data_IF_920764028499
#
_entry.id   IF_920764028499
#
_cell.length_a   1.000
_cell.length_b   1.000
_cell.length_c   1.000
_cell.angle_alpha   90.00
_cell.angle_beta   90.00
_cell.angle_gamma   90.00
#
_symmetry.space_group_name_H-M   'P 1'
#
loop_
_entity.id
_entity.type
_entity.pdbx_description
1 polymer ?
#
# COMPACT_ATOMS: atom_id res chain seq x y z
N UNK A 1 -20.15 11.00 -61.08
CA UNK A 1 -20.48 10.60 -59.52
C UNK A 1 -19.07 9.65 -58.69
N UNK A 2 -18.13 9.53 -59.37
CA UNK A 2 -16.92 8.90 -59.01
C UNK A 2 -16.00 9.19 -58.48
N UNK A 3 -15.69 10.84 -58.36
CA UNK A 3 -15.01 11.37 -57.11
C UNK A 3 -15.31 11.52 -55.71
N UNK A 4 -16.58 11.15 -55.48
CA UNK A 4 -17.02 10.90 -54.20
C UNK A 4 -16.38 9.91 -53.75
N UNK A 5 -16.70 8.77 -54.36
CA UNK A 5 -16.41 7.54 -54.11
C UNK A 5 -15.13 7.27 -53.78
N UNK A 6 -14.28 7.74 -54.27
CA UNK A 6 -12.96 7.41 -54.38
C UNK A 6 -12.35 8.23 -53.03
N UNK A 7 -13.26 9.78 -52.44
CA UNK A 7 -12.35 10.17 -51.28
C UNK A 7 -13.58 9.45 -50.07
N UNK A 8 -14.55 8.50 -50.05
CA UNK A 8 -14.59 7.64 -49.16
C UNK A 8 -14.08 6.57 -49.06
N UNK A 9 -13.35 6.01 -49.95
CA UNK A 9 -12.51 4.68 -49.53
C UNK A 9 -11.05 5.37 -48.80
N UNK A 10 -10.33 6.32 -49.27
CA UNK A 10 -9.37 7.01 -49.18
C UNK A 10 -9.41 7.47 -47.56
N UNK A 11 -10.79 7.86 -46.88
CA UNK A 11 -10.85 8.16 -45.47
C UNK A 11 -11.19 6.76 -44.62
N UNK A 12 -11.58 5.35 -44.84
CA UNK A 12 -11.94 4.25 -44.24
C UNK A 12 -9.98 3.95 -44.59
N UNK A 13 -9.44 3.64 -45.22
CA UNK A 13 -8.06 2.88 -45.41
C UNK A 13 -7.07 3.94 -44.81
N UNK A 14 -7.37 4.92 -44.40
CA UNK A 14 -6.45 5.55 -43.08
C UNK A 14 -6.87 5.52 -41.94
N UNK A 15 -8.04 5.36 -41.44
CA UNK A 15 -8.77 4.81 -40.26
C UNK A 15 -8.54 3.65 -39.61
N UNK A 16 -8.40 2.55 -40.42
CA UNK A 16 -8.03 1.26 -40.44
C UNK A 16 -6.43 0.82 -40.49
N UNK A 17 -5.37 1.79 -41.07
CA UNK A 17 -3.71 1.72 -40.82
C UNK A 17 -4.03 2.37 -39.51
N UNK A 18 -4.71 3.47 -39.08
CA UNK A 18 -4.43 3.82 -37.59
C UNK A 18 -4.81 3.30 -36.37
N UNK A 19 -5.96 2.17 -36.88
CA UNK A 19 -6.44 1.52 -35.87
C UNK A 19 -5.48 0.57 -35.81
N UNK A 20 -4.93 -0.06 -36.41
CA UNK A 20 -3.77 -1.23 -36.69
C UNK A 20 -2.20 -1.13 -35.85
N UNK A 21 -2.21 0.35 -36.15
CA UNK A 21 -0.62 1.12 -35.51
C UNK A 21 -1.35 1.28 -34.12
N UNK A 22 -1.79 1.46 -33.63
CA UNK A 22 -2.43 1.68 -32.29
C UNK A 22 -2.66 0.54 -31.68
N UNK A 23 -3.52 -0.74 -32.21
CA UNK A 23 -3.29 -2.05 -31.58
C UNK A 23 -1.59 -2.35 -31.42
N UNK A 24 -1.18 -2.37 -32.53
CA UNK A 24 0.27 -2.92 -32.51
C UNK A 24 1.18 -2.14 -31.65
N UNK A 25 1.08 -0.66 -31.56
CA UNK A 25 1.75 0.24 -30.27
C UNK A 25 1.03 -0.33 -28.91
N UNK A 26 -0.43 -0.54 -28.73
CA UNK A 26 -0.88 -0.88 -27.60
C UNK A 26 0.14 -2.66 -26.95
N UNK A 27 0.25 -3.32 -27.75
CA UNK A 27 0.49 -4.66 -27.91
C UNK A 27 1.97 -4.29 -28.28
N UNK A 28 2.72 -3.62 -28.29
CA UNK A 28 4.19 -3.36 -27.91
C UNK A 28 4.60 -2.31 -26.45
N UNK A 29 3.79 -1.19 -26.18
CA UNK A 29 3.73 -1.19 -24.85
C UNK A 29 2.86 -2.30 -24.07
N UNK A 30 2.23 -3.04 -24.16
CA UNK A 30 2.61 -3.98 -23.34
C UNK A 30 3.25 -4.73 -22.91
N UNK A 31 4.33 -5.44 -24.60
CA UNK A 31 5.67 -6.06 -24.48
C UNK A 31 6.63 -5.25 -23.69
N UNK A 32 7.06 -4.02 -24.06
CA UNK A 32 7.59 -3.30 -23.61
C UNK A 32 7.17 -2.93 -21.89
N UNK A 33 7.58 -3.18 -20.71
CA UNK A 33 7.46 -2.66 -19.88
C UNK A 33 7.16 -1.20 -19.39
N UNK A 34 6.16 -0.51 -19.96
CA UNK A 34 6.18 0.70 -20.10
C UNK A 34 6.05 0.83 -18.76
N UNK A 35 7.24 2.25 -18.04
CA UNK A 35 7.44 2.27 -17.03
C UNK A 35 5.62 1.20 -16.00
N UNK A 36 6.25 0.60 -15.28
CA UNK A 36 5.00 0.17 -14.14
C UNK A 36 4.72 1.47 -13.45
N UNK A 37 3.27 2.05 -13.02
CA UNK A 37 3.63 3.32 -12.37
C UNK A 37 3.06 2.81 -10.61
N UNK A 38 3.46 1.39 -10.51
CA UNK A 38 4.08 0.63 -9.08
C UNK A 38 5.15 1.52 -8.61
N UNK A 39 6.22 1.75 -9.11
CA UNK A 39 6.83 2.54 -8.65
C UNK A 39 6.83 3.97 -7.97
N UNK A 40 6.08 4.44 -8.63
CA UNK A 40 5.47 6.33 -8.37
C UNK A 40 4.58 6.19 -7.13
N UNK A 41 3.28 4.93 -7.63
CA UNK A 41 2.67 4.98 -6.08
C UNK A 41 3.49 4.35 -5.02
N UNK A 42 4.73 3.78 -4.68
CA UNK A 42 5.03 3.69 -4.09
C UNK A 42 6.04 4.23 -3.45
N UNK A 43 7.06 5.27 -3.99
CA UNK A 43 7.70 5.91 -3.67
C UNK A 43 7.64 7.52 -4.04
N UNK A 44 6.64 7.53 -4.63
CA UNK A 44 6.29 9.38 -4.47
C UNK A 44 4.84 9.60 -4.09
N UNK A 45 3.85 9.25 -4.65
CA UNK A 45 2.54 9.51 -4.03
C UNK A 45 1.34 8.68 -4.47
N UNK A 46 0.86 7.61 -3.53
CA UNK A 46 -0.02 6.82 -3.62
C UNK A 46 -1.56 7.16 -3.98
N UNK A 47 -2.00 8.38 -3.68
CA UNK A 47 -3.00 9.07 -4.25
C UNK A 47 -2.98 10.28 -5.29
N UNK A 48 -2.10 10.52 -6.18
CA UNK A 48 -2.09 11.55 -6.92
C UNK A 48 -3.24 12.26 -7.84
N UNK A 49 -4.32 11.25 -7.78
CA UNK A 49 -6.08 11.27 -8.46
C UNK A 49 -6.62 12.70 -7.60
N UNK A 50 -6.14 12.71 -6.00
CA UNK A 50 -6.67 13.15 -5.14
C UNK A 50 -6.92 14.89 -5.28
N UNK A 51 -5.88 14.96 -6.42
CA UNK A 51 -5.89 17.10 -6.66
C UNK A 51 -6.62 17.22 -6.90
N UNK A 52 -7.52 16.16 -7.89
CA UNK A 52 -8.31 16.60 -9.03
C UNK A 52 -8.15 16.01 -10.05
N UNK A 53 -8.95 16.31 -11.49
CA UNK A 53 -8.34 15.33 -12.62
C UNK A 53 -7.15 15.87 -13.71
N UNK A 54 -7.14 17.55 -13.59
CA UNK A 54 -5.68 18.37 -14.05
C UNK A 54 -4.68 18.02 -13.57
N UNK A 55 -4.60 18.30 -12.07
CA UNK A 55 -3.40 17.39 -11.26
C UNK A 55 -3.31 16.05 -12.05
N UNK A 56 -3.62 14.95 -11.64
CA UNK A 56 -3.90 13.86 -12.11
C UNK A 56 -3.26 13.40 -13.80
N UNK A 57 -3.59 14.44 -14.39
CA UNK A 57 -3.62 14.28 -15.85
C UNK A 57 -2.35 14.55 -15.86
N UNK A 58 -1.47 15.85 -15.33
CA UNK A 58 -0.40 16.30 -15.65
C UNK A 58 0.96 15.14 -14.84
N UNK A 59 0.29 14.65 -13.85
CA UNK A 59 1.26 13.68 -13.24
C UNK A 59 1.35 12.21 -14.02
N UNK A 60 0.20 12.13 -14.78
CA UNK A 60 0.19 11.08 -15.94
C UNK A 60 0.82 11.03 -16.69
N UNK A 61 0.89 12.40 -17.35
CA UNK A 61 1.17 12.82 -18.71
C UNK A 61 3.13 13.07 -18.35
N UNK A 62 3.74 13.39 -17.43
CA UNK A 62 4.75 13.54 -16.88
C UNK A 62 5.40 11.97 -16.46
N UNK A 63 4.89 11.04 -16.16
CA UNK A 63 5.16 9.50 -16.02
C UNK A 63 5.68 9.37 -17.64
N UNK A 64 4.41 9.31 -18.19
CA UNK A 64 4.39 8.79 -19.87
C UNK A 64 5.47 9.44 -20.40
N UNK A 65 6.08 10.74 -20.16
CA UNK A 65 7.10 11.60 -21.23
C UNK A 65 8.22 10.72 -20.62
N UNK A 66 8.67 10.86 -19.11
CA UNK A 66 9.57 10.16 -18.79
C UNK A 66 10.13 8.95 -19.27
N UNK A 67 9.26 8.06 -18.99
CA UNK A 67 8.89 6.54 -19.50
C UNK A 67 9.54 6.66 -21.13
N UNK A 68 8.31 7.63 -22.26
CA UNK A 68 9.48 7.42 -23.51
C UNK A 68 10.55 7.63 -23.41
N UNK A 69 11.06 9.07 -22.92
CA UNK A 69 12.65 9.47 -23.23
C UNK A 69 13.34 7.83 -22.37
N UNK A 70 13.16 7.59 -21.56
CA UNK A 70 14.17 6.35 -20.92
C UNK A 70 14.13 5.48 -21.81
N UNK A 71 12.80 4.92 -22.42
CA UNK A 71 12.95 3.77 -23.74
C UNK A 71 13.08 4.22 -24.87
N UNK A 72 13.17 5.71 -25.06
CA UNK A 72 13.59 6.18 -26.75
C UNK A 72 12.77 6.68 -27.54
N UNK A 73 11.71 6.49 -27.51
CA UNK A 73 10.51 6.23 -28.04
C UNK A 73 10.14 7.84 -28.32
N UNK A 74 10.51 8.48 -29.53
CA UNK A 74 10.67 9.65 -29.90
C UNK A 74 9.16 9.79 -29.97
N UNK A 75 8.67 9.16 -31.22
CA UNK A 75 7.47 9.73 -31.87
C UNK A 75 6.28 9.20 -30.17
N UNK A 76 6.42 8.26 -29.84
CA UNK A 76 5.51 8.11 -28.77
C UNK A 76 5.11 9.66 -27.92
N UNK A 77 6.40 10.21 -27.72
CA UNK A 77 6.80 11.18 -27.07
C UNK A 77 6.00 12.52 -27.43
N UNK A 78 5.98 12.40 -28.94
CA UNK A 78 5.47 13.58 -30.03
C UNK A 78 4.28 13.54 -29.52
N UNK A 79 3.68 12.37 -29.78
CA UNK A 79 2.11 11.91 -29.79
C UNK A 79 1.70 12.57 -28.36
N UNK A 80 2.05 12.06 -27.05
CA UNK A 80 1.95 12.67 -25.89
C UNK A 80 1.73 14.18 -25.61
N UNK A 81 2.38 14.83 -25.96
CA UNK A 81 2.67 16.19 -26.37
C UNK A 81 1.32 16.67 -26.94
N UNK A 82 1.84 16.61 -28.10
CA UNK A 82 0.25 17.01 -29.29
C UNK A 82 -1.13 16.76 -29.30
N UNK A 83 -1.08 15.36 -28.42
CA UNK A 83 -2.44 14.75 -29.06
C UNK A 83 -2.58 14.56 -27.10
N UNK A 84 -4.00 15.40 -26.88
CA UNK A 84 -4.55 15.40 -25.55
C UNK A 84 -5.39 14.11 -25.73
N UNK A 85 -6.33 13.85 -26.72
CA UNK A 85 -6.81 12.69 -26.64
C UNK A 85 -6.19 11.45 -26.66
N UNK A 86 -5.01 11.07 -27.25
CA UNK A 86 -3.66 9.82 -27.08
C UNK A 86 -3.60 10.03 -25.75
N UNK A 87 -3.45 11.04 -24.80
CA UNK A 87 -3.32 10.98 -23.60
C UNK A 87 -4.13 10.46 -22.92
N UNK A 88 -5.58 10.73 -23.02
CA UNK A 88 -6.47 10.38 -22.36
C UNK A 88 -6.97 9.28 -22.43
N UNK A 89 -6.54 8.58 -23.40
CA UNK A 89 -6.66 6.77 -23.81
C UNK A 89 -5.69 5.94 -22.59
N UNK A 90 -4.80 7.00 -23.10
CA UNK A 90 -3.28 6.05 -22.19
C UNK A 90 -3.64 6.48 -20.51
N UNK A 91 -4.43 7.28 -19.85
CA UNK A 91 -4.89 6.89 -18.70
C UNK A 91 -5.33 6.07 -18.05
N UNK A 92 -6.86 5.70 -18.81
CA UNK A 92 -7.50 4.50 -18.59
C UNK A 92 -7.03 3.53 -17.95
N UNK A 93 -5.84 2.81 -18.58
CA UNK A 93 -5.42 1.31 -18.13
C UNK A 93 -4.39 1.94 -17.74
N UNK A 94 -3.76 2.79 -17.07
CA UNK A 94 -2.26 3.13 -16.29
C UNK A 94 -3.60 3.20 -14.21
N UNK A 95 -4.90 3.93 -14.69
CA UNK A 95 -5.55 4.14 -13.17
C UNK A 95 -6.37 2.93 -13.04
N UNK A 96 -6.59 2.14 -14.02
CA UNK A 96 -6.64 0.62 -13.92
C UNK A 96 -5.45 -0.08 -13.20
N UNK A 97 -4.32 0.34 -13.29
CA UNK A 97 -3.51 -0.71 -13.05
C UNK A 97 -3.23 0.00 -11.87
N UNK A 98 -3.35 1.40 -11.29
CA UNK A 98 -3.16 2.16 -9.71
C UNK A 98 -4.36 1.43 -9.21
N UNK A 99 -5.69 1.08 -9.05
CA UNK A 99 -6.79 0.77 -8.68
C UNK A 99 -6.47 -0.72 -8.18
N UNK A 100 -5.97 -1.80 -9.18
CA UNK A 100 -5.84 -2.93 -8.76
C UNK A 100 -4.36 -3.08 -7.62
N UNK A 101 -3.74 -2.49 -7.83
CA UNK A 101 -2.10 -2.45 -6.86
C UNK A 101 -2.53 -1.99 -5.65
N UNK A 102 -3.09 -0.80 -5.51
CA UNK A 102 -3.94 -0.47 -3.93
C UNK A 102 -4.80 -1.16 -3.73
N UNK A 103 -5.79 -2.05 -4.20
CA UNK A 103 -6.47 -3.40 -4.12
C UNK A 103 -5.86 -3.86 -3.66
N UNK A 104 -4.69 -4.25 -3.70
CA UNK A 104 -3.72 -5.64 -3.14
C UNK A 104 -3.19 -5.25 -2.09
N UNK A 105 -2.60 -4.02 -2.14
CA UNK A 105 -2.35 -3.65 -0.40
C UNK A 105 -3.08 -4.13 0.65
N UNK A 106 -4.45 -3.22 0.14
CA UNK A 106 -5.43 -3.37 0.84
C UNK A 106 -5.91 -4.94 1.09
N UNK A 107 -5.97 -6.21 0.89
CA UNK A 107 -6.30 -7.19 0.39
C UNK A 107 -5.06 -7.94 1.73
N UNK A 108 -4.14 -7.28 1.27
CA UNK A 108 -2.73 -7.84 2.26
C UNK A 108 -2.56 -7.19 3.98
N UNK A 109 -3.27 -6.15 4.20
CA UNK A 109 -3.78 -5.71 5.52
C UNK A 109 -4.42 -6.37 5.79
N UNK A 110 -5.93 -6.57 5.36
CA UNK A 110 -7.22 -6.75 5.61
C UNK A 110 -7.70 -8.30 6.16
N UNK A 111 -6.74 -8.87 5.86
CA UNK A 111 -5.94 -10.71 5.80
C UNK A 111 -5.45 -10.75 7.44
N UNK A 112 -4.77 -9.19 7.61
CA UNK A 112 -3.91 -9.46 8.96
C UNK A 112 -5.05 -8.80 10.32
N UNK A 113 -5.06 -7.53 10.15
CA UNK A 113 -5.78 -6.74 11.14
C UNK A 113 -6.55 -7.94 12.00
N UNK A 114 -7.43 -8.68 11.71
CA UNK A 114 -7.82 -10.05 12.82
C UNK A 114 -7.44 -10.48 13.81
N UNK A 115 -5.98 -10.68 13.60
CA UNK A 115 -5.27 -11.35 13.91
C UNK A 115 -4.14 -10.65 14.85
N UNK A 116 -3.41 -9.53 13.90
CA UNK A 116 -3.02 -8.46 14.85
C UNK A 116 -3.78 -7.44 15.45
N UNK A 117 -4.77 -7.17 15.78
CA UNK A 117 -5.85 -6.43 16.64
C UNK A 117 -6.48 -7.36 17.54
N UNK A 118 -6.31 -8.60 17.70
CA UNK A 118 -7.48 -9.62 18.22
C UNK A 118 -8.68 -9.15 18.40
N UNK A 119 -9.39 -8.83 16.91
CA UNK A 119 -10.59 -8.76 16.07
C UNK A 119 -11.12 -10.35 15.52
N UNK A 120 -10.32 -11.25 16.08
CA UNK A 120 -11.06 -12.79 15.50
C UNK A 120 -12.41 -13.05 16.61
N UNK A 121 -13.32 -12.78 15.95
CA UNK A 121 -15.01 -13.08 16.40
C UNK A 121 -14.75 -14.56 16.72
N UNK A 122 -14.83 -15.25 17.48
CA UNK A 122 -14.91 -16.76 17.36
C UNK A 122 -15.39 -17.26 16.65
N UNK A 123 -16.87 -16.67 16.09
CA UNK A 123 -17.31 -17.69 14.73
C UNK A 123 -17.94 -16.45 13.36
N UNK A 124 -17.21 -16.67 12.88
CA UNK A 124 -17.89 -15.74 11.54
C UNK A 124 -18.69 -16.96 10.99
N UNK A 125 -20.08 -16.57 11.12
CA UNK A 125 -20.68 -17.61 10.03
C UNK A 125 -20.36 -17.62 8.54
N UNK A 126 -20.29 -18.60 7.90
CA UNK A 126 -20.20 -18.82 6.77
C UNK A 126 -20.66 -18.18 5.84
N UNK A 127 -20.51 -17.73 5.05
CA UNK A 127 -21.65 -16.89 3.72
C UNK A 127 -22.61 -18.07 3.40
N UNK A 128 -24.13 -17.74 3.86
CA UNK A 128 -24.81 -18.76 3.56
C UNK A 128 -26.33 -18.62 4.72
N UNK A 129 -25.77 -18.57 5.92
CA UNK A 129 -26.11 -18.62 6.95
C UNK A 129 -27.36 -17.33 7.13
N UNK A 130 -28.81 -17.42 6.70
CA UNK A 130 -29.37 -16.12 7.49
C UNK A 130 -29.54 -16.07 8.69
N UNK A 131 -29.12 -14.44 9.35
CA UNK A 131 -28.88 -14.39 10.42
C UNK A 131 -30.65 -13.92 10.98
N UNK A 132 -31.47 -14.34 10.47
CA UNK A 132 -32.58 -14.18 11.48
C UNK A 132 -33.35 -15.44 12.20
N UNK A 133 -32.15 -16.37 12.66
CA UNK A 133 -32.52 -17.69 13.38
C UNK A 133 -31.33 -17.19 14.95
N UNK A 134 -30.70 -16.50 14.81
CA UNK A 134 -29.65 -16.21 15.81
C UNK A 134 -29.67 -15.24 17.02
N UNK A 135 -30.88 -15.22 17.15
CA UNK A 135 -30.95 -14.00 18.15
C UNK A 135 -31.74 -14.54 19.41
N UNK A 136 -31.72 -15.66 19.59
CA UNK A 136 -32.24 -16.71 20.99
C UNK A 136 -31.34 -16.98 22.00
N UNK A 137 -29.43 -16.87 21.59
CA UNK A 137 -29.02 -16.93 22.79
C UNK A 137 -27.90 -16.12 22.79
N UNK A 138 -28.02 -14.75 23.92
CA UNK A 138 -27.29 -13.78 23.97
C UNK A 138 -26.07 -13.49 24.54
N UNK A 139 -25.36 -14.70 24.01
CA UNK A 139 -23.78 -14.82 23.75
C UNK A 139 -23.12 -14.35 22.69
N UNK A 140 -23.62 -13.83 21.50
CA UNK A 140 -22.90 -13.52 20.24
C UNK A 140 -22.74 -11.87 20.37
N UNK A 141 -24.05 -10.96 21.40
CA UNK A 141 -23.92 -9.64 21.48
C UNK A 141 -22.86 -9.67 22.15
N UNK A 142 -22.42 -9.73 23.12
CA UNK A 142 -20.89 -8.93 23.80
C UNK A 142 -19.94 -9.25 22.81
N UNK A 143 -19.89 -10.77 22.25
CA UNK A 143 -18.43 -10.52 21.73
C UNK A 143 -18.34 -9.40 20.65
N UNK A 144 -19.41 -9.33 20.25
CA UNK A 144 -19.47 -8.32 19.03
C UNK A 144 -18.94 -6.37 19.51
N UNK A 145 -19.83 -6.80 20.52
CA UNK A 145 -19.43 -5.49 21.63
C UNK A 145 -18.22 -5.17 22.14
N UNK A 146 -17.56 -6.31 22.38
CA UNK A 146 -16.70 -5.77 22.47
C UNK A 146 -15.07 -5.42 21.65
N UNK A 147 -15.50 -6.37 20.54
CA UNK A 147 -14.99 -5.88 19.27
C UNK A 147 -14.99 -4.48 18.29
N UNK A 148 -16.12 -4.54 18.72
CA UNK A 148 -16.48 -2.40 18.57
C UNK A 148 -15.83 -1.37 19.78
N UNK A 149 -15.79 -1.34 20.86
CA UNK A 149 -14.85 -1.14 21.52
C UNK A 149 -13.41 -0.85 21.62
N UNK A 150 -13.11 -1.91 20.73
CA UNK A 150 -11.93 -2.06 20.91
C UNK A 150 -11.43 -1.54 19.32
N UNK A 151 -12.19 -1.61 18.29
CA UNK A 151 -11.81 -1.16 17.16
C UNK A 151 -12.13 0.21 17.23
N UNK A 152 -12.69 1.10 18.11
CA UNK A 152 -13.25 2.64 18.51
C UNK A 152 -11.96 3.11 19.48
N UNK A 153 -11.44 2.53 20.49
CA UNK A 153 -9.98 2.59 20.80
C UNK A 153 -8.66 2.68 19.91
N UNK A 154 -9.13 1.89 18.66
CA UNK A 154 -7.97 1.62 18.07
C UNK A 154 -7.97 3.31 16.72
N UNK A 155 -9.06 3.45 16.51
CA UNK A 155 -9.12 5.10 15.60
C UNK A 155 -9.16 6.01 16.57
N UNK A 156 -9.35 6.15 17.75
CA UNK A 156 -8.37 7.28 18.84
C UNK A 156 -6.93 7.21 18.57
N UNK A 157 -6.99 8.66 18.21
CA UNK A 157 -5.74 9.55 17.66
C UNK A 157 -4.99 8.66 17.04
N UNK A 158 -5.46 7.26 15.69
CA UNK A 158 -5.03 6.77 15.11
C UNK A 158 -4.17 5.52 15.81
N UNK A 159 -4.54 4.98 17.33
CA UNK A 159 -4.05 4.08 17.80
C UNK A 159 -3.63 2.51 17.29
N UNK A 160 -3.87 2.61 16.17
CA UNK A 160 -3.55 1.41 15.36
C UNK A 160 -1.82 1.55 14.70
N UNK A 161 -1.65 2.65 14.78
CA UNK A 161 0.17 2.69 14.52
C UNK A 161 0.87 2.15 15.24
N UNK A 162 0.45 2.24 16.70
CA UNK A 162 1.39 1.79 17.68
C UNK A 162 1.73 0.29 18.34
N UNK A 163 2.46 0.05 18.77
CA UNK A 163 2.85 -1.58 19.42
C UNK A 163 1.84 -1.29 20.71
N UNK A 164 1.33 -2.18 21.01
CA UNK A 164 0.83 -2.96 22.37
C UNK A 164 1.77 -3.47 23.00
N UNK A 165 2.10 -3.55 24.28
CA UNK A 165 2.40 -4.08 25.24
C UNK A 165 1.77 -5.27 26.09
N UNK A 166 2.22 -6.22 26.60
CA UNK A 166 1.71 -7.14 27.41
C UNK A 166 0.29 -6.88 28.43
N UNK A 167 0.57 -5.68 28.46
CA UNK A 167 -0.57 -5.16 29.74
C UNK A 167 -1.55 -4.54 28.91
N UNK A 168 -1.78 -4.36 27.65
CA UNK A 168 -3.16 -4.35 26.20
C UNK A 168 -2.96 -2.23 26.51
N UNK A 169 -1.47 -2.03 26.91
CA UNK A 169 -1.29 -0.31 26.52
C UNK A 169 -0.86 -0.33 25.36
N UNK A 170 -0.57 1.09 24.63
CA UNK A 170 -0.31 1.37 23.67
C UNK A 170 1.10 2.13 23.35
N UNK A 171 2.27 1.30 23.38
CA UNK A 171 3.48 2.19 23.33
C UNK A 171 3.51 3.76 22.42
N UNK A 172 2.68 4.75 22.93
CA UNK A 172 2.77 5.97 22.17
C UNK A 172 3.99 6.31 21.48
N UNK A 173 5.59 5.58 21.88
CA UNK A 173 6.53 6.48 21.80
C UNK A 173 7.25 6.32 20.61
N UNK A 174 6.79 4.90 20.28
CA UNK A 174 6.55 4.22 18.85
C UNK A 174 5.90 3.95 17.50
N UNK A 175 5.49 5.32 17.30
CA UNK A 175 4.81 5.41 16.00
C UNK A 175 4.89 4.24 15.27
N UNK A 176 4.02 3.80 14.13
CA UNK A 176 4.70 2.91 13.33
C UNK A 176 5.29 1.60 13.06
N UNK A 177 5.55 1.32 14.53
CA UNK A 177 6.48 -0.22 14.84
C UNK A 177 5.48 -1.12 15.61
N UNK A 178 4.05 -0.95 15.05
CA UNK A 178 3.08 -2.21 15.39
C UNK A 178 3.47 -3.06 14.29
N UNK A 179 3.88 -4.32 14.92
CA UNK A 179 4.04 -5.35 14.03
C UNK A 179 3.29 -5.92 12.46
N UNK A 180 2.09 -5.25 12.67
CA UNK A 180 1.45 -5.52 11.35
C UNK A 180 2.33 -4.70 9.90
N UNK A 181 2.61 -3.81 10.41
CA UNK A 181 3.53 -3.01 9.42
C UNK A 181 4.60 -3.84 8.72
N UNK A 182 5.31 -4.31 9.82
CA UNK A 182 6.49 -5.38 9.17
C UNK A 182 6.00 -6.57 8.36
N UNK A 183 4.70 -7.36 8.61
CA UNK A 183 4.14 -8.19 8.26
C UNK A 183 3.62 -7.88 6.94
N UNK A 184 2.84 -6.87 6.88
CA UNK A 184 2.67 -6.12 5.76
C UNK A 184 3.75 -5.92 4.27
N UNK A 185 4.49 -5.27 4.89
CA UNK A 185 5.93 -5.37 4.11
C UNK A 185 6.66 -6.48 3.68
N UNK A 186 6.44 -7.91 4.84
CA UNK A 186 7.60 -8.72 4.26
C UNK A 186 6.37 -9.63 3.23
N UNK A 187 5.14 -9.69 3.27
CA UNK A 187 4.58 -10.23 1.98
C UNK A 187 4.18 -9.13 0.78
N UNK A 188 4.37 -7.81 0.89
CA UNK A 188 4.35 -7.34 -0.03
C UNK A 188 5.59 -7.32 -1.02
N UNK A 189 6.22 -7.10 -0.14
CA UNK A 189 7.76 -6.65 -0.86
C UNK A 189 8.87 -8.55 -1.13
N UNK A 190 8.74 -9.24 -0.60
CA UNK A 190 9.66 -10.39 -0.41
C UNK A 190 8.58 -12.20 -0.84
N UNK A 191 7.62 -11.41 -0.45
CA UNK A 191 6.57 -13.07 -0.47
C UNK A 191 6.67 -13.82 -2.25
N UNK A 192 6.34 -12.65 -3.04
CA UNK A 192 6.32 -13.17 -4.53
C UNK A 192 6.98 -13.75 -5.20
N UNK A 193 6.45 -14.41 -6.23
CA UNK A 193 7.72 -15.07 -7.04
C UNK A 193 8.66 -14.29 -7.58
N UNK A 194 8.32 -13.24 -7.90
CA UNK A 194 9.45 -12.23 -8.49
C UNK A 194 8.91 -10.64 -7.37
N UNK A 195 9.73 -10.99 -6.31
CA UNK A 195 9.94 -9.96 -5.73
C UNK A 195 10.10 -8.56 -5.86
N UNK A 196 8.94 -7.73 -5.16
CA UNK A 196 8.90 -6.26 -5.49
C UNK A 196 10.30 -5.79 -5.75
N UNK A 197 10.75 -6.04 -4.74
CA UNK A 197 12.45 -5.41 -4.29
C UNK A 197 13.56 -5.81 -5.54
N UNK A 198 13.12 -6.89 -6.00
CA UNK A 198 14.22 -6.56 -6.88
C UNK A 198 14.46 -6.40 -8.30
N UNK A 199 12.84 -5.78 -8.43
CA UNK A 199 12.51 -4.82 -9.31
C UNK A 199 12.74 -3.74 -8.77
N UNK A 200 13.19 -3.07 -8.11
CA UNK A 200 13.04 -1.27 -7.28
C UNK A 200 14.01 -1.75 -6.28
N UNK A 201 15.38 -2.29 -6.29
CA UNK A 201 16.38 -2.32 -4.68
C UNK A 201 16.47 -1.19 -4.04
N UNK A 202 17.11 0.11 -5.93
CA UNK A 202 17.91 1.32 -5.66
C UNK A 202 16.65 2.26 -4.57
N UNK A 203 15.72 2.07 -5.13
CA UNK A 203 14.28 3.20 -4.65
C UNK A 203 14.25 3.10 -2.93
N UNK A 204 14.79 1.91 -2.87
CA UNK A 204 14.99 1.55 -0.87
C UNK A 204 16.59 2.26 -1.04
N UNK A 205 17.30 2.85 -1.28
CA UNK A 205 18.37 3.09 -0.84
C UNK A 205 18.85 4.50 -0.62
N UNK A 206 18.76 4.83 0.60
CA UNK A 206 19.33 6.53 0.81
C UNK A 206 20.85 7.00 1.30
N UNK A 207 21.14 8.18 1.14
CA UNK A 207 22.33 8.33 1.70
C UNK A 207 21.72 9.59 2.65
N UNK A 208 22.18 9.35 3.85
CA UNK A 208 22.32 9.90 5.32
C UNK A 208 23.56 10.06 6.31
N UNK A 209 23.76 11.36 6.38
CA UNK A 209 25.13 11.84 7.06
C UNK A 209 26.52 11.03 5.94
N UNK A 210 26.06 10.64 4.75
CA UNK A 210 27.42 9.84 4.26
C UNK A 210 27.14 8.80 4.33
N UNK A 211 26.11 8.14 4.94
CA UNK A 211 26.14 6.71 5.16
C UNK A 211 24.85 6.19 4.27
N UNK A 212 25.03 5.31 2.94
CA UNK A 212 24.46 4.78 2.93
C UNK A 212 23.33 3.61 3.29
N UNK A 213 22.29 3.64 3.21
CA UNK A 213 21.34 2.71 3.78
C UNK A 213 19.95 2.56 3.36
N UNK A 214 19.19 1.00 3.79
CA UNK A 214 18.24 0.44 2.55
C UNK A 214 17.41 0.97 3.92
N UNK A 215 16.19 1.64 3.52
CA UNK A 215 15.01 2.01 4.71
C UNK A 215 13.42 2.05 3.61
N UNK A 216 12.36 1.80 4.71
CA UNK A 216 11.14 1.57 4.00
C UNK A 216 10.98 3.20 3.69
N UNK A 217 10.85 3.55 2.31
CA UNK A 217 10.61 4.63 1.84
C UNK A 217 8.90 5.75 2.77
N UNK A 218 9.11 6.67 2.97
CA UNK A 218 7.38 7.12 3.56
C UNK A 218 6.23 7.22 3.05
N UNK A 219 6.45 7.14 1.62
CA UNK A 219 4.83 7.24 0.89
C UNK A 219 4.73 5.52 1.28
N UNK A 220 5.35 4.65 1.03
CA UNK A 220 4.74 3.08 1.33
C UNK A 220 4.34 2.94 2.32
N UNK A 221 5.18 3.52 4.00
CA UNK A 221 4.37 2.98 4.97
C UNK A 221 3.06 4.03 5.16
N UNK A 222 3.33 5.09 4.80
CA UNK A 222 1.55 6.06 4.77
C UNK A 222 0.77 5.12 4.02
N UNK A 223 0.71 4.66 2.96
CA UNK A 223 0.01 3.37 2.08
C UNK A 223 -0.48 2.57 2.81
N UNK A 224 0.46 1.59 3.30
CA UNK A 224 0.45 0.75 4.86
C UNK A 224 -0.26 1.22 5.30
N UNK A 225 -0.12 2.18 6.54
CA UNK A 225 -1.28 2.81 7.43
C UNK A 225 -2.25 3.05 6.74
N UNK A 226 -2.53 3.17 5.82
CA UNK A 226 -3.96 3.81 5.22
C UNK A 226 -4.80 2.85 4.56
N UNK A 227 -4.00 1.39 4.19
CA UNK A 227 -4.64 0.21 3.86
C UNK A 227 -4.93 -0.27 5.16
N UNK A 228 -4.02 -0.27 6.64
CA UNK A 228 -5.09 -0.80 7.91
C UNK A 228 -5.81 0.03 8.61
N UNK A 229 -6.07 1.08 8.13
CA UNK A 229 -7.17 1.94 8.39
C UNK A 229 -7.98 1.37 7.71
N UNK A 230 -8.27 1.78 5.96
CA UNK A 230 -9.16 1.14 5.56
C UNK A 230 -9.94 -0.33 5.67
N UNK A 231 -8.90 -1.17 6.12
CA UNK A 231 -9.21 -2.52 7.02
C UNK A 231 -9.68 -2.87 8.09
N UNK A 232 -9.41 -2.16 8.98
CA UNK A 232 -10.00 -1.85 10.47
C UNK A 232 -11.75 -1.37 9.73
N UNK A 233 -11.95 0.41 9.06
CA UNK A 233 -13.15 0.47 9.11
C UNK A 233 -14.09 -0.55 8.24
N UNK A 234 -13.46 -1.32 7.16
CA UNK A 234 -14.53 -2.44 7.11
C UNK A 234 -14.40 -3.10 7.65
N UNK A 235 -13.49 -3.84 8.60
CA UNK A 235 -14.27 -4.52 9.81
C UNK A 235 -15.52 -3.56 10.83
N UNK A 236 -14.93 -2.93 10.96
CA UNK A 236 -16.11 -1.91 11.84
C UNK A 236 -17.42 -2.10 11.06
N UNK A 237 -17.31 -1.78 9.71
CA UNK A 237 -18.78 -1.24 8.86
C UNK A 237 -19.63 -3.13 8.83
N UNK A 238 -18.83 -4.00 8.55
CA UNK A 238 -19.39 -5.26 8.73
C UNK A 238 -19.79 -5.92 10.07
N UNK A 239 -19.55 -5.32 10.67
CA UNK A 239 -19.96 -5.74 12.45
C UNK A 239 -21.16 -4.60 12.73
N UNK A 240 -21.40 -3.68 12.34
CA UNK A 240 -22.64 -2.78 13.21
C UNK A 240 -23.57 -2.62 11.74
N UNK A 241 -23.16 -2.50 10.80
CA UNK A 241 -23.94 -2.09 9.50
C UNK A 241 -24.64 -3.31 8.39
N UNK A 242 -23.77 -4.49 8.44
CA UNK A 242 -23.89 -5.29 7.60
C UNK A 242 -22.87 -4.84 6.38
N UNK A 243 -22.32 -3.48 6.04
CA UNK A 243 -22.26 -2.75 4.73
C UNK A 243 -21.10 -3.50 3.90
N UNK A 244 -20.95 -3.29 2.85
CA UNK A 244 -19.95 -3.95 2.05
C UNK A 244 -18.68 -3.06 1.92
N UNK A 245 -17.67 -3.72 1.71
CA UNK A 245 -16.19 -2.90 1.88
C UNK A 245 -16.54 -1.95 0.83
N UNK A 246 -16.18 -0.58 1.12
CA UNK A 246 -15.70 0.57 0.13
C UNK A 246 -14.51 -0.01 -0.44
N UNK A 247 -14.37 0.68 -2.11
CA UNK A 247 -13.21 0.44 -2.59
C UNK A 247 -12.12 1.81 -2.14
N UNK A 248 -11.19 0.85 -2.20
CA UNK A 248 -9.52 1.84 -2.15
C UNK A 248 -9.58 2.92 -2.64
N UNK A 249 -10.03 3.88 -3.01
CA UNK A 249 -10.26 4.72 -3.82
C UNK A 249 -9.17 6.73 -3.18
N UNK A 250 -8.77 7.43 -3.97
CA UNK A 250 -8.45 8.25 -3.70
C UNK A 250 -9.88 9.46 -2.94
N UNK A 251 -10.86 9.18 -3.33
CA UNK A 251 -11.43 9.96 -2.84
C UNK A 251 -12.40 9.38 -1.34
N UNK A 252 -12.15 8.73 -1.00
CA UNK A 252 -12.22 7.60 0.15
C UNK A 252 -11.57 7.76 1.61
N UNK A 253 -9.64 7.76 0.60
CA UNK A 253 -8.35 7.43 1.45
C UNK A 253 -7.52 8.57 1.39
N UNK A 254 -7.73 9.52 0.57
CA UNK A 254 -6.29 10.00 0.28
C UNK A 254 -5.98 11.12 1.25
N UNK A 255 -7.05 11.84 2.33
CA UNK A 255 -7.13 12.48 3.23
C UNK A 255 -5.80 11.77 4.27
N UNK A 256 -6.52 10.52 4.59
CA UNK A 256 -6.08 9.44 5.93
C UNK A 256 -4.18 9.27 5.48
N UNK A 257 -4.38 8.69 4.33
CA UNK A 257 -2.81 8.88 3.52
C UNK A 257 -2.22 10.38 3.34
N UNK A 258 -2.03 11.15 3.23
CA UNK A 258 -1.88 12.51 3.31
C UNK A 258 -1.66 12.99 4.94
N UNK A 259 -2.63 12.60 5.78
CA UNK A 259 -2.35 12.60 7.04
C UNK A 259 -0.76 11.93 7.82
N UNK A 260 -0.91 10.91 6.98
CA UNK A 260 0.31 9.85 7.42
C UNK A 260 1.47 10.29 6.97
N UNK A 261 1.63 11.11 5.65
CA UNK A 261 2.51 11.68 4.87
C UNK A 261 3.23 12.84 6.07
N UNK A 262 2.19 13.68 6.72
CA UNK A 262 1.92 14.80 7.16
C UNK A 262 2.86 14.49 8.94
N UNK A 263 2.42 13.42 9.40
CA UNK A 263 2.72 12.90 10.96
C UNK A 263 4.69 12.39 10.44
N UNK A 264 4.48 11.44 9.36
CA UNK A 264 6.35 10.82 8.95
C UNK A 264 6.81 12.23 9.21
N UNK A 265 6.53 13.23 7.94
CA UNK A 265 7.50 14.34 7.85
C UNK A 265 7.93 14.98 9.01
N UNK A 266 6.75 15.07 10.03
CA UNK A 266 6.82 16.10 11.19
C UNK A 266 7.46 14.90 12.46
N UNK A 267 7.83 14.09 12.17
CA UNK A 267 8.73 12.77 12.87
C UNK A 267 9.88 12.63 12.45
N UNK A 268 10.36 13.05 11.00
CA UNK A 268 12.03 13.51 10.70
C UNK A 268 12.19 15.10 11.07
N UNK A 269 11.47 15.64 10.81
CA UNK A 269 11.78 17.36 11.58
C UNK A 269 12.37 16.87 12.90
N UNK A 270 11.44 16.36 13.47
CA UNK A 270 11.20 16.28 15.28
C UNK A 270 12.95 15.40 15.39
N UNK A 271 13.10 14.08 15.04
CA UNK A 271 13.91 13.41 15.77
C UNK A 271 14.61 12.96 14.39
N UNK A 272 15.34 13.23 13.17
CA UNK A 272 15.70 12.41 12.04
C UNK A 272 16.69 11.49 12.37
N UNK A 273 17.15 11.09 13.52
CA UNK A 273 18.30 9.85 13.92
C UNK A 273 17.08 8.75 13.92
N UNK A 274 15.48 8.92 14.98
CA UNK A 274 14.86 8.12 14.97
C UNK A 274 14.19 7.61 13.91
N UNK A 275 13.67 8.60 12.73
CA UNK A 275 12.94 8.56 11.81
C UNK A 275 13.86 7.69 10.89
N UNK A 276 14.64 7.73 10.38
CA UNK A 276 15.83 7.28 9.10
C UNK A 276 15.82 5.74 10.08
N UNK A 277 16.24 5.31 11.35
CA UNK A 277 16.38 4.06 11.66
C UNK A 277 15.29 3.36 12.28
N UNK A 278 13.96 3.79 12.36
CA UNK A 278 12.85 3.49 12.45
C UNK A 278 12.51 2.54 10.88
N UNK A 279 12.93 3.66 9.78
CA UNK A 279 12.45 3.05 8.39
C UNK A 279 13.44 2.17 7.94
N UNK A 280 14.74 1.89 8.62
CA UNK A 280 15.65 0.99 8.82
C UNK A 280 15.77 -0.17 9.03
N UNK A 281 15.13 -0.04 10.63
CA UNK A 281 14.69 -1.53 11.41
C UNK A 281 13.60 -1.98 10.78
N UNK A 282 12.47 -1.60 10.44
CA UNK A 282 11.07 -1.87 9.60
C UNK A 282 11.48 -2.74 8.48
N UNK A 283 12.72 -2.11 7.53
CA UNK A 283 12.93 -2.73 6.01
C UNK A 283 13.80 -4.06 6.56
N UNK A 284 14.86 -3.66 7.24
CA UNK A 284 15.27 -5.46 7.69
C UNK A 284 14.76 -6.23 8.80
N UNK A 285 13.67 -6.01 9.45
CA UNK A 285 12.66 -7.16 10.01
C UNK A 285 12.03 -7.67 8.96
N UNK A 286 11.10 -6.75 7.63
CA UNK A 286 10.77 -7.36 6.31
C UNK A 286 11.34 -8.35 5.88
N UNK A 287 13.15 -7.71 5.43
CA UNK A 287 13.70 -8.68 4.93
C UNK A 287 14.19 -10.34 5.68
N UNK A 288 14.03 -10.36 6.23
CA UNK A 288 14.65 -11.30 7.96
C UNK A 288 13.81 -12.23 7.84
N UNK A 289 12.17 -11.86 7.19
CA UNK A 289 11.29 -12.62 7.35
C UNK A 289 11.07 -13.88 8.32
N UNK A 290 10.75 -13.97 9.54
CA UNK A 290 10.61 -14.73 10.40
C UNK A 290 11.68 -15.42 11.04
N UNK A 291 12.76 -14.34 11.72
CA UNK A 291 13.40 -14.76 12.89
C UNK A 291 13.91 -14.57 13.99
N UNK A 292 12.61 -13.41 14.64
CA UNK A 292 12.20 -12.82 15.38
C UNK A 292 11.16 -13.10 15.82
N UNK A 293 10.24 -14.67 15.34
CA UNK A 293 9.35 -15.11 15.84
C UNK A 293 9.80 -15.83 17.41
N UNK A 294 9.72 -15.20 18.93
CA UNK A 294 9.63 -15.66 20.14
C UNK A 294 11.30 -16.69 20.67
N UNK A 295 12.51 -16.33 20.04
CA UNK A 295 13.51 -16.40 20.38
C UNK A 295 14.50 -15.22 20.46
N UNK A 296 14.83 -14.33 20.18
CA UNK A 296 15.62 -13.43 20.11
C UNK A 296 14.58 -12.29 21.09
N UNK A 297 13.78 -11.90 20.52
CA UNK A 297 12.75 -11.30 22.25
C UNK A 297 12.77 -11.86 23.37
N UNK A 298 12.72 -13.42 23.17
CA UNK A 298 12.57 -14.06 25.02
C UNK A 298 13.84 -14.05 25.06
N UNK A 299 15.14 -14.29 24.65
CA UNK A 299 16.44 -13.96 24.85
C UNK A 299 16.83 -12.37 25.19
N UNK A 300 16.29 -11.54 25.07
CA UNK A 300 16.27 -10.05 25.02
C UNK A 300 15.29 -10.22 26.66
N UNK A 301 14.09 -10.86 26.84
CA UNK A 301 13.54 -10.92 27.91
C UNK A 301 14.21 -11.60 29.34
N UNK A 302 15.21 -12.77 28.46
CA UNK A 302 16.01 -13.79 29.52
C UNK A 302 17.40 -13.34 30.01
N UNK A 303 18.04 -12.27 29.02
CA UNK A 303 18.66 -11.38 29.74
C UNK A 303 18.29 -10.67 30.21
N UNK A 304 17.17 -9.78 30.51
CA UNK A 304 16.74 -8.43 31.23
C UNK A 304 16.00 -9.21 32.19
N UNK A 305 15.76 -10.34 32.21
CA UNK A 305 15.35 -10.63 34.03
C UNK A 305 16.62 -11.90 34.32
N UNK A 306 18.23 -12.35 33.74
CA UNK A 306 19.28 -12.52 34.36
C UNK A 306 19.95 -11.89 35.34
N UNK A 307 19.91 -12.07 36.48
CA UNK A 307 21.17 -11.20 37.48
C UNK A 307 22.35 -12.07 37.49
N UNK A 308 23.16 -11.58 36.39
CA UNK A 308 24.62 -11.99 35.79
C UNK A 308 25.47 -11.71 37.20
N UNK A 309 25.44 -11.06 38.14
CA UNK A 309 25.75 -11.12 39.41
C UNK A 309 26.09 -12.13 40.67
N UNK A 310 24.85 -13.20 39.72
CA UNK A 310 24.86 -14.38 41.10
C UNK A 310 25.49 -15.94 39.93
N UNK A 311 26.12 -15.46 39.48
CA UNK A 311 26.47 -16.79 38.73
C UNK A 311 27.94 -17.11 39.21
N UNK A 312 27.96 -18.26 39.41
CA UNK A 312 29.48 -18.70 40.27
C UNK A 312 30.89 -18.34 39.90
N UNK A 313 31.58 -17.38 40.23
CA UNK A 313 32.68 -17.70 39.30
C UNK A 313 33.90 -19.02 39.50
N UNK A 314 33.91 -19.66 38.74
CA UNK A 314 34.63 -20.96 38.31
C UNK A 314 36.47 -20.97 38.99
N UNK A 315 36.28 -21.06 40.60
CA UNK A 315 37.66 -21.69 40.47
C UNK A 315 38.92 -22.96 40.27
#
# INVERSE_FOLDING_TARGET
MTRRSQAQADIGDQRDEKRQKVEEMEAEAAKTEMHQPQPVIVFENAFPDASGPQLKLRWLRKILLDAAEDTQQTDVRQELLANSRFLKALCVPLETRMCIFRSHFRAIMASKVGAHYGLMVSSVPSRGQSIRGRAARGEASCASDAAIERLEKLFEHSRYMYPVDSTGNFKNNKPYAHPIFVDGLAEFLFASRRPFIMKHAAAFEVEWQGDRRTEVPAPLLALLATAVYAALLDYKNRLIINKKPADFSADAFAETYGGHLKALQEVERAKPRAYHQMLEDMFQQAQCGRRATSTDAVAADILEGLDLDMLPEDD
#
